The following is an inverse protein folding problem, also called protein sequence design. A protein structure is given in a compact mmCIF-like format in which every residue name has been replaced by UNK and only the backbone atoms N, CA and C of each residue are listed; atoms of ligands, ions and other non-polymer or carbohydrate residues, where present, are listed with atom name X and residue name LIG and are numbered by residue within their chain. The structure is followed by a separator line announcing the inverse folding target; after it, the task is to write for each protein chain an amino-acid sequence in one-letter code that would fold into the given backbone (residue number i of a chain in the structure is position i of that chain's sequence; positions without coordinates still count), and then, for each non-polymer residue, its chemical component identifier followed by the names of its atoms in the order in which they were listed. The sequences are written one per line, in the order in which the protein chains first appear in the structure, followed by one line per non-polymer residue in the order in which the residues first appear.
data_IF_349009058484
#
_entry.id   IF_349009058484
#
_cell.length_a   1.000
_cell.length_b   1.000
_cell.length_c   1.000
_cell.angle_alpha   90.00
_cell.angle_beta   90.00
_cell.angle_gamma   90.00
#
_symmetry.space_group_name_H-M   'P 1'
#
loop_
_entity.id
_entity.type
_entity.pdbx_description
1 polymer ?
#
# COMPACT_ATOMS: atom_id res chain seq x y z
N UNK A 1 24.90 -13.65 -17.13
CA UNK A 1 23.32 -14.73 -17.09
C UNK A 1 23.13 -15.04 -16.03
N UNK A 2 23.43 -16.02 -15.52
CA UNK A 2 23.71 -17.10 -14.79
C UNK A 2 23.67 -16.32 -13.01
N UNK A 3 24.77 -15.05 -12.52
CA UNK A 3 24.39 -14.72 -11.50
C UNK A 3 22.62 -13.47 -11.70
N UNK A 4 22.22 -13.04 -12.77
CA UNK A 4 20.61 -12.44 -12.99
C UNK A 4 20.02 -13.44 -12.11
N UNK A 5 20.00 -14.80 -12.67
CA UNK A 5 18.80 -15.60 -12.53
C UNK A 5 18.57 -16.00 -10.77
N UNK A 6 20.20 -15.72 -10.33
CA UNK A 6 20.24 -16.41 -9.14
C UNK A 6 19.66 -15.44 -7.49
N UNK A 7 20.16 -14.07 -8.32
CA UNK A 7 19.72 -13.06 -7.69
C UNK A 7 18.01 -12.83 -7.66
N UNK A 8 17.59 -13.27 -8.80
CA UNK A 8 16.28 -12.64 -9.06
C UNK A 8 15.74 -13.69 -8.20
N UNK A 9 16.09 -15.33 -8.17
CA UNK A 9 15.59 -16.42 -6.92
C UNK A 9 15.94 -15.74 -6.04
N UNK A 10 17.28 -15.12 -5.19
CA UNK A 10 17.57 -14.65 -3.80
C UNK A 10 16.01 -13.66 -3.28
N UNK A 11 15.96 -12.75 -4.60
CA UNK A 11 14.70 -11.58 -4.57
C UNK A 11 13.23 -12.78 -4.23
N UNK A 12 12.72 -13.68 -4.99
CA UNK A 12 11.66 -14.26 -5.07
C UNK A 12 11.63 -15.24 -3.81
N UNK A 13 12.67 -15.70 -3.19
CA UNK A 13 12.84 -15.94 -1.83
C UNK A 13 12.55 -15.53 -0.60
N UNK A 14 13.30 -13.95 -0.92
CA UNK A 14 13.33 -13.31 0.10
C UNK A 14 11.67 -12.84 0.39
N UNK A 15 11.17 -12.60 -0.78
CA UNK A 15 9.22 -12.08 -0.57
C UNK A 15 8.80 -13.05 -0.18
N UNK A 16 8.87 -14.45 -0.23
CA UNK A 16 8.26 -15.86 0.08
C UNK A 16 8.82 -15.78 1.50
N UNK A 17 9.91 -15.85 1.62
CA UNK A 17 10.09 -15.79 3.54
C UNK A 17 9.27 -14.28 4.36
N UNK A 18 9.39 -13.30 3.55
CA UNK A 18 8.64 -12.00 4.32
C UNK A 18 7.42 -12.54 4.64
N UNK A 19 7.02 -12.88 4.18
CA UNK A 19 5.37 -13.88 4.61
C UNK A 19 5.13 -14.21 5.96
N UNK A 20 6.37 -15.12 6.01
CA UNK A 20 6.76 -15.38 7.74
C UNK A 20 6.45 -14.61 8.77
N UNK A 21 7.00 -13.22 8.80
CA UNK A 21 6.89 -12.29 9.34
C UNK A 21 5.53 -12.22 10.23
N UNK A 22 5.35 -11.74 11.44
CA UNK A 22 4.05 -11.53 11.60
C UNK A 22 4.36 -10.00 11.46
N UNK A 23 5.04 -9.37 11.95
CA UNK A 23 4.72 -7.71 11.74
C UNK A 23 4.74 -7.32 10.21
N UNK A 24 4.73 -7.93 9.14
CA UNK A 24 4.82 -7.92 7.83
C UNK A 24 3.32 -8.25 7.19
N UNK A 25 2.64 -9.40 7.36
CA UNK A 25 1.57 -9.76 7.43
C UNK A 25 0.59 -8.70 8.22
N UNK A 26 0.98 -8.36 9.30
CA UNK A 26 -0.05 -7.38 10.14
C UNK A 26 0.21 -6.09 9.09
N UNK A 27 1.38 -5.58 8.77
CA UNK A 27 1.63 -4.33 8.16
C UNK A 27 0.72 -4.29 6.64
N UNK A 28 0.76 -5.64 5.64
CA UNK A 28 -0.02 -5.68 4.68
C UNK A 28 -1.37 -6.03 5.04
N UNK A 29 -1.99 -6.25 5.82
CA UNK A 29 -3.19 -7.01 6.24
C UNK A 29 -3.67 -5.13 6.48
N UNK A 30 -3.25 -4.23 7.39
CA UNK A 30 -3.45 -2.96 7.89
C UNK A 30 -3.50 -2.27 6.30
N UNK A 31 -2.47 -2.10 5.25
CA UNK A 31 -2.26 -1.83 4.21
C UNK A 31 -3.45 -1.95 3.29
N UNK A 32 -4.34 -3.34 3.63
CA UNK A 32 -5.27 -3.55 2.56
C UNK A 32 -6.40 -3.70 3.02
N UNK A 33 -6.94 -3.25 4.54
CA UNK A 33 -8.22 -2.74 4.89
C UNK A 33 -8.20 -0.80 4.57
N UNK A 34 -6.94 -0.30 4.79
CA UNK A 34 -7.10 1.31 4.50
C UNK A 34 -7.55 1.30 2.79
N UNK A 35 -6.87 0.75 2.06
CA UNK A 35 -7.08 0.60 1.26
C UNK A 35 -8.95 0.11 0.41
N UNK A 36 -9.55 -0.77 1.25
CA UNK A 36 -10.67 -1.18 1.15
C UNK A 36 -11.75 0.19 1.66
N UNK A 37 -11.34 0.53 2.66
CA UNK A 37 -11.65 1.31 3.49
C UNK A 37 -11.79 2.74 2.49
N UNK A 38 -10.84 3.66 1.99
CA UNK A 38 -10.69 4.43 1.04
C UNK A 38 -11.57 4.00 -0.06
N UNK A 39 -11.30 2.85 -1.03
CA UNK A 39 -12.44 2.32 -2.13
C UNK A 39 -13.49 2.71 -1.88
N UNK A 40 -14.49 1.99 -0.95
CA UNK A 40 -15.62 1.95 -0.47
C UNK A 40 -16.25 3.25 -0.13
N UNK A 41 -15.91 4.20 0.70
CA UNK A 41 -15.33 5.31 1.13
C UNK A 41 -16.13 6.09 -0.55
N UNK A 42 -15.13 6.24 -0.91
CA UNK A 42 -14.65 7.16 -2.37
C UNK A 42 -15.94 6.77 -3.19
N UNK A 43 -16.43 5.30 -3.38
CA UNK A 43 -17.06 5.11 -4.38
C UNK A 43 -18.76 5.34 -3.97
N UNK A 44 -18.90 5.50 -2.60
CA UNK A 44 -20.07 5.55 -1.95
C UNK A 44 -20.29 7.50 -1.76
N UNK A 45 -19.26 8.06 -1.75
CA UNK A 45 -19.65 9.39 -1.28
C UNK A 45 -18.82 10.64 -2.64
N UNK A 46 -18.12 9.96 -3.12
CA UNK A 46 -17.67 10.58 -4.71
C UNK A 46 -18.46 10.00 -5.84
N UNK A 47 -19.33 8.66 -5.93
CA UNK A 47 -20.19 7.86 -6.28
C UNK A 47 -19.02 7.73 -7.77
N UNK A 48 -18.10 7.45 -7.60
CA UNK A 48 -16.67 6.76 -8.61
C UNK A 48 -16.88 5.44 -8.34
N UNK A 49 -16.90 5.17 -9.95
CA UNK A 49 -16.65 3.43 -9.47
C UNK A 49 -15.62 2.85 -8.99
N UNK A 50 -15.96 1.86 -8.67
CA UNK A 50 -14.85 0.91 -7.63
C UNK A 50 -12.79 0.52 -8.02
N UNK A 51 -13.05 0.72 -9.28
CA UNK A 51 -11.70 0.70 -10.12
C UNK A 51 -11.21 1.80 -9.90
N UNK A 52 -12.36 3.44 -10.21
CA UNK A 52 -11.42 4.96 -9.76
C UNK A 52 -11.03 4.75 -8.34
N UNK A 53 -11.82 4.16 -7.91
CA UNK A 53 -12.22 4.82 -6.30
C UNK A 53 -10.64 4.08 -5.39
N UNK A 54 -10.53 2.69 -6.04
CA UNK A 54 -9.29 1.91 -6.02
C UNK A 54 -7.91 2.41 -6.16
N UNK A 55 -7.81 2.87 -7.32
CA UNK A 55 -7.17 3.43 -8.27
C UNK A 55 -7.04 5.26 -7.33
N UNK A 56 -7.49 5.74 -6.61
CA UNK A 56 -7.39 6.74 -6.14
C UNK A 56 -7.03 6.58 -4.66
N UNK A 57 -7.36 5.50 -3.85
CA UNK A 57 -7.17 4.98 -2.61
C UNK A 57 -5.45 4.71 -2.84
N UNK A 58 -5.26 3.52 -3.68
CA UNK A 58 -4.49 4.03 -3.68
C UNK A 58 -2.69 4.59 -4.23
N UNK A 59 -3.11 5.32 -5.31
CA UNK A 59 -2.00 6.64 -5.61
C UNK A 59 -2.17 7.57 -4.42
N UNK A 60 -2.87 7.76 -3.44
CA UNK A 60 -2.82 8.35 -1.91
C UNK A 60 -2.41 7.84 -1.57
N UNK A 61 -2.66 6.86 -0.94
CA UNK A 61 -1.77 5.73 0.10
C UNK A 61 -0.48 5.98 -0.29
N UNK A 62 -0.22 5.89 -1.43
CA UNK A 62 1.77 5.47 -1.95
C UNK A 62 1.70 6.92 -2.38
N UNK A 63 1.24 8.02 -1.91
CA UNK A 63 1.52 9.47 -2.01
C UNK A 63 2.27 9.00 -4.20
N UNK A 64 1.92 9.37 -5.13
CA UNK A 64 2.20 9.03 -5.87
C UNK A 64 0.97 10.28 -6.60
N UNK A 65 0.09 10.34 -6.61
CA UNK A 65 -1.36 11.34 -6.15
C UNK A 65 -0.72 12.23 -8.13
N UNK A 66 -1.64 11.27 -8.74
CA UNK A 66 -1.49 12.32 -10.47
C UNK A 66 -2.01 13.39 -10.84
N UNK A 67 -3.29 13.37 -9.79
CA UNK A 67 -4.18 14.63 -9.51
C UNK A 67 -5.35 14.82 -10.83
N UNK A 68 -5.41 13.41 -11.46
CA UNK A 68 -6.47 13.38 -12.49
C UNK A 68 -7.80 13.48 -11.16
N UNK A 69 -8.26 12.19 -10.40
CA UNK A 69 -8.96 12.46 -9.78
C UNK A 69 -8.75 13.30 -8.48
N UNK A 70 -9.98 13.92 -7.91
CA UNK A 70 -9.62 14.82 -6.68
C UNK A 70 -11.26 14.45 -5.84
N UNK A 71 -11.85 14.23 -4.81
CA UNK A 71 -12.61 14.76 -4.30
C UNK A 71 -13.59 16.07 -4.63
N UNK A 72 -14.74 16.05 -4.97
CA UNK A 72 -15.40 17.29 -5.27
C UNK A 72 -16.64 17.76 -3.48
N UNK A 73 -16.74 16.17 -2.96
CA UNK A 73 -17.53 16.74 -1.43
C UNK A 73 -16.63 17.67 -0.39
N UNK A 74 -17.20 18.27 0.39
CA UNK A 74 -16.47 18.52 1.58
C UNK A 74 -15.95 17.38 2.70
N UNK A 75 -16.73 16.15 2.81
CA UNK A 75 -16.71 15.28 3.43
C UNK A 75 -15.70 14.08 3.11
N UNK A 76 -15.69 14.09 1.76
CA UNK A 76 -14.07 13.20 0.87
C UNK A 76 -12.77 14.13 0.83
N UNK A 77 -13.16 15.74 0.72
CA UNK A 77 -11.63 16.40 1.19
C UNK A 77 -11.49 16.02 2.78
N UNK A 78 -12.33 16.27 4.14
CA UNK A 78 -12.19 15.58 5.52
C UNK A 78 -11.51 14.66 5.39
N UNK A 79 -12.13 13.58 4.96
CA UNK A 79 -11.88 11.85 4.81
C UNK A 79 -10.52 11.99 4.37
N UNK A 80 -10.12 12.43 2.97
CA UNK A 80 -8.56 12.02 2.31
C UNK A 80 -7.51 12.83 3.14
N UNK A 81 -7.93 13.96 4.03
CA UNK A 81 -6.97 14.45 5.13
C UNK A 81 -6.74 13.44 5.90
N UNK A 82 -7.82 13.23 6.36
CA UNK A 82 -7.05 11.89 7.55
C UNK A 82 -6.37 10.45 6.84
N UNK A 83 -7.09 10.22 6.05
CA UNK A 83 -6.93 9.20 5.20
C UNK A 83 -5.43 9.26 4.77
N UNK A 84 -4.50 10.05 4.23
CA UNK A 84 -3.52 10.54 4.18
C UNK A 84 -2.74 10.52 5.46
N UNK A 85 -3.01 10.73 6.47
CA UNK A 85 -2.33 10.82 7.74
C UNK A 85 -2.20 8.96 8.54
N UNK A 86 -3.10 8.52 8.46
CA UNK A 86 -3.29 7.14 8.61
C UNK A 86 -2.42 6.40 7.76
N UNK A 87 -3.12 6.47 6.72
CA UNK A 87 -2.43 5.67 5.26
C UNK A 87 -0.82 5.53 4.95
N UNK A 88 -0.65 6.88 5.25
CA UNK A 88 0.75 6.99 4.37
C UNK A 88 1.62 6.56 6.01
N UNK A 89 1.94 6.41 6.95
CA UNK A 89 2.47 6.41 8.42
C UNK A 89 2.34 4.52 7.99
N UNK A 90 1.57 3.88 8.07
CA UNK A 90 1.01 2.22 8.03
C UNK A 90 1.87 1.84 6.51
N UNK A 91 1.89 3.14 5.17
CA UNK A 91 2.08 2.19 3.87
C UNK A 91 3.93 2.41 4.52
N UNK A 92 4.36 3.37 5.21
CA UNK A 92 5.99 3.33 5.27
C UNK A 92 5.93 2.63 5.97
N UNK A 93 5.89 1.98 7.05
CA UNK A 93 5.80 1.17 8.06
C UNK A 93 6.18 -0.37 7.53
N UNK A 94 4.69 -0.97 6.59
CA UNK A 94 5.28 -1.91 5.69
C UNK A 94 6.50 -1.99 4.76
N UNK A 95 6.82 -1.21 4.50
CA UNK A 95 8.09 -0.78 3.85
C UNK A 95 9.64 -0.88 4.77
N UNK A 96 9.40 -0.80 5.61
CA UNK A 96 10.21 -1.09 6.74
C UNK A 96 10.61 -2.14 7.37
N UNK A 97 9.38 -3.10 6.95
CA UNK A 97 9.39 -4.84 7.49
C UNK A 97 9.82 -5.02 5.99
N UNK A 98 9.58 -4.55 5.33
CA UNK A 98 10.18 -5.28 3.84
C UNK A 98 11.18 -5.10 3.63
N UNK A 99 12.02 -3.82 3.86
CA UNK A 99 13.34 -3.85 3.41
C UNK A 99 14.06 -4.28 4.56
N UNK A 100 14.00 -4.39 5.59
CA UNK A 100 13.88 -5.29 7.33
C UNK A 100 14.16 -7.04 6.40
N UNK A 101 13.28 -7.42 5.90
CA UNK A 101 13.19 -9.17 5.38
C UNK A 101 13.69 -9.04 4.39
N UNK A 102 14.28 -8.20 3.13
CA UNK A 102 15.37 -7.90 2.37
C UNK A 102 16.90 -8.32 2.69
N UNK A 103 17.07 -7.26 4.00
CA UNK A 103 18.68 -6.85 4.85
C UNK A 103 18.86 -8.19 5.64
N UNK A 104 17.89 -8.94 6.38
CA UNK A 104 18.22 -10.29 7.17
C UNK A 104 18.37 -11.84 6.10
N UNK A 105 19.04 -11.57 4.71
CA UNK A 105 19.54 -12.21 4.36
C UNK A 105 21.25 -12.39 5.08
N UNK A 106 20.99 -13.61 5.71
CA UNK A 106 22.59 -14.66 6.50
C UNK A 106 22.89 -15.16 5.64
N UNK A 107 24.44 -14.60 5.23
CA UNK A 107 25.62 -15.32 4.44
C UNK A 107 25.58 -16.71 5.26
#
# INVERSE_FOLDING_TARGET
MIALILNAYRLLKAIVRSWDDPHFRGGLLLCVLILLSGTLFYSSVEGWHWVDALYFSATTLSTVGFGDLSPATKIGKVFTVIYIFVGVGVFIAMFIQFAKALLRDPE
#
